data_IF_395506980226
#
_entry.id   IF_395506980226
#
_cell.length_a   1.000
_cell.length_b   1.000
_cell.length_c   1.000
_cell.angle_alpha   90.00
_cell.angle_beta   90.00
_cell.angle_gamma   90.00
#
_symmetry.space_group_name_H-M   'P 1'
#
loop_
_entity.id
_entity.type
_entity.pdbx_description
1 polymer ?
#
# COMPACT_ATOMS: atom_id res chain seq x y z
N UNK A 1 -74.78 -15.65 -26.61
CA UNK A 1 -73.82 -15.13 -26.88
C UNK A 1 -73.25 -14.55 -25.87
N UNK A 2 -72.31 -14.90 -25.30
CA UNK A 2 -71.13 -14.83 -23.80
C UNK A 2 -70.01 -14.43 -24.51
N UNK A 3 -69.60 -13.33 -24.33
CA UNK A 3 -67.90 -12.41 -25.05
C UNK A 3 -67.88 -12.75 -23.62
N UNK A 4 -66.72 -13.78 -23.43
CA UNK A 4 -65.71 -14.19 -22.47
C UNK A 4 -64.46 -13.41 -23.08
N UNK A 5 -64.30 -11.87 -22.26
CA UNK A 5 -63.22 -11.07 -22.28
C UNK A 5 -62.08 -11.60 -21.51
N UNK A 6 -61.43 -12.47 -21.89
CA UNK A 6 -59.89 -13.16 -20.93
C UNK A 6 -59.37 -12.13 -20.59
N UNK A 7 -58.93 -11.60 -19.75
CA UNK A 7 -58.06 -10.38 -19.09
C UNK A 7 -57.31 -11.12 -19.11
N UNK A 8 -56.02 -11.21 -19.64
CA UNK A 8 -54.91 -11.89 -19.39
C UNK A 8 -53.99 -10.44 -18.57
N UNK A 9 -54.09 -11.03 -17.44
CA UNK A 9 -52.99 -9.99 -16.12
C UNK A 9 -52.20 -10.59 -16.67
N UNK A 10 -50.75 -9.81 -17.30
CA UNK A 10 -49.82 -10.00 -17.87
C UNK A 10 -48.76 -9.29 -16.47
N UNK A 11 -48.76 -9.94 -15.63
CA UNK A 11 -47.61 -9.51 -14.43
C UNK A 11 -46.84 -9.38 -14.78
N UNK A 12 -46.23 -8.67 -15.40
CA UNK A 12 -44.49 -8.02 -15.44
C UNK A 12 -43.62 -7.90 -14.10
N UNK A 13 -43.20 -9.02 -14.08
CA UNK A 13 -41.93 -8.87 -13.56
C UNK A 13 -40.63 -8.71 -13.70
N UNK A 14 -41.13 -6.76 -13.23
CA UNK A 14 -39.58 -5.97 -13.39
C UNK A 14 -38.77 -6.91 -12.49
N UNK A 15 -37.86 -7.63 -12.63
CA UNK A 15 -37.11 -8.01 -11.27
C UNK A 15 -35.99 -6.91 -11.41
N UNK A 16 -35.84 -5.96 -10.61
CA UNK A 16 -34.99 -5.02 -10.88
C UNK A 16 -33.87 -6.38 -9.82
N UNK A 17 -32.95 -6.79 -11.05
CA UNK A 17 -31.68 -6.94 -10.62
C UNK A 17 -30.40 -5.75 -10.16
N UNK A 18 -31.02 -5.61 -8.72
CA UNK A 18 -30.36 -4.61 -7.88
C UNK A 18 -28.66 -5.45 -8.62
N UNK A 19 -28.07 -5.53 -9.44
CA UNK A 19 -26.91 -5.40 -9.88
C UNK A 19 -25.91 -4.94 -8.49
N UNK A 20 -25.63 -5.93 -7.47
CA UNK A 20 -24.17 -5.60 -6.69
C UNK A 20 -23.07 -5.83 -7.87
N UNK A 21 -22.92 -4.31 -8.60
CA UNK A 21 -21.42 -4.38 -9.10
C UNK A 21 -20.61 -5.41 -7.84
N UNK A 22 -19.58 -6.37 -8.60
CA UNK A 22 -18.63 -6.75 -7.53
C UNK A 22 -17.91 -5.67 -7.52
N UNK A 23 -17.67 -5.33 -6.00
CA UNK A 23 -17.31 -4.22 -5.46
C UNK A 23 -15.74 -5.41 -6.19
N UNK A 24 -15.27 -4.78 -7.06
CA UNK A 24 -13.67 -5.59 -6.90
C UNK A 24 -13.61 -5.47 -5.87
N UNK A 25 -12.29 -6.23 -5.45
CA UNK A 25 -11.89 -6.90 -4.44
C UNK A 25 -10.71 -5.62 -4.95
N UNK A 26 -10.57 -4.68 -3.96
CA UNK A 26 -9.78 -3.51 -4.06
C UNK A 26 -8.78 -4.31 -3.76
N UNK A 27 -7.25 -4.61 -4.42
CA UNK A 27 -6.79 -5.31 -3.94
C UNK A 27 -5.83 -4.54 -3.05
N UNK A 28 -5.88 -4.90 -1.69
CA UNK A 28 -5.20 -4.17 -0.44
C UNK A 28 -3.72 -4.71 -0.23
N UNK A 29 -3.28 -3.50 -0.31
CA UNK A 29 -1.40 -4.01 0.21
C UNK A 29 -1.72 -3.85 1.78
N UNK A 30 -0.39 -4.58 2.56
CA UNK A 30 -0.75 -4.43 3.57
C UNK A 30 0.57 -3.79 3.87
N UNK A 31 0.65 -2.84 4.82
CA UNK A 31 1.66 -2.07 5.52
C UNK A 31 1.86 -2.18 6.76
N UNK A 32 3.34 -2.81 6.92
CA UNK A 32 3.71 -2.94 8.49
C UNK A 32 4.56 -2.26 9.05
N UNK A 33 3.99 -1.53 10.22
CA UNK A 33 4.55 -0.68 11.12
C UNK A 33 5.33 -1.60 12.78
N UNK A 34 6.39 -1.24 12.62
CA UNK A 34 6.96 -1.38 14.13
C UNK A 34 6.46 -0.71 15.55
N UNK A 35 5.51 -0.73 15.64
CA UNK A 35 4.74 0.03 16.95
C UNK A 35 3.36 0.73 16.58
N UNK A 36 2.64 1.63 17.35
CA UNK A 36 1.32 1.81 16.93
C UNK A 36 1.41 3.04 16.74
N UNK A 37 0.97 3.13 15.45
CA UNK A 37 -0.02 4.26 14.61
C UNK A 37 -0.85 4.88 14.78
N UNK A 38 -0.36 6.18 14.83
CA UNK A 38 -1.69 7.50 15.30
C UNK A 38 -2.14 7.88 13.62
N UNK A 39 -3.11 7.60 13.21
CA UNK A 39 -3.69 8.22 12.05
C UNK A 39 -5.00 8.46 11.95
N UNK A 40 -5.49 9.96 11.40
CA UNK A 40 -6.89 10.16 11.57
C UNK A 40 -7.86 10.23 10.63
N UNK A 41 -6.75 10.57 9.59
CA UNK A 41 -7.31 10.57 7.89
C UNK A 41 -7.49 9.52 7.32
N UNK A 42 -7.68 9.15 6.77
CA UNK A 42 -8.07 7.55 5.96
C UNK A 42 -7.40 7.54 4.45
N UNK A 43 -7.10 8.97 3.61
CA UNK A 43 -6.26 9.52 2.85
C UNK A 43 -4.98 8.59 3.01
N UNK A 44 -4.12 8.12 1.78
CA UNK A 44 -2.70 8.22 1.33
C UNK A 44 -2.24 9.25 0.87
N UNK A 45 -1.04 10.12 0.73
CA UNK A 45 -0.57 11.09 0.34
C UNK A 45 0.93 10.90 -0.25
N UNK A 46 1.30 11.09 -1.53
CA UNK A 46 2.39 11.12 -2.24
C UNK A 46 2.74 12.61 -2.60
N UNK A 47 3.41 13.67 -2.56
CA UNK A 47 4.08 14.56 -2.76
C UNK A 47 3.08 15.57 -2.72
N UNK A 48 2.05 15.60 -1.98
CA UNK A 48 0.77 16.24 -1.48
C UNK A 48 -0.58 15.78 -2.31
N UNK A 49 -0.47 14.69 -3.21
CA UNK A 49 -1.47 13.94 -3.75
C UNK A 49 -1.87 12.96 -3.19
N UNK A 50 -3.53 12.98 -3.05
CA UNK A 50 -3.38 11.74 -2.66
C UNK A 50 -3.62 10.40 -3.41
N UNK A 51 -3.08 9.78 -3.55
CA UNK A 51 -2.54 8.28 -4.21
C UNK A 51 -3.66 7.06 -3.80
N UNK A 52 -4.35 6.95 -2.27
CA UNK A 52 -5.18 5.90 -2.34
C UNK A 52 -5.76 6.26 -0.81
N UNK A 53 -5.91 4.96 -0.10
CA UNK A 53 -6.68 5.37 1.50
C UNK A 53 -6.78 3.81 2.32
N UNK A 54 -6.30 4.14 3.41
CA UNK A 54 -6.55 3.31 4.50
C UNK A 54 -7.61 2.22 4.75
N UNK A 55 -7.93 1.21 4.84
CA UNK A 55 -8.75 0.42 4.67
C UNK A 55 -9.47 -0.13 6.08
N UNK A 56 -8.55 -0.78 6.93
CA UNK A 56 -8.64 -1.53 8.12
C UNK A 56 -7.23 -1.11 8.83
N UNK A 57 -7.29 -1.23 10.10
CA UNK A 57 -6.30 -1.23 10.89
C UNK A 57 -5.78 -2.23 12.21
N UNK A 58 -4.96 -3.27 12.12
CA UNK A 58 -5.19 -4.31 12.98
C UNK A 58 -3.59 -4.17 13.95
N UNK A 59 -3.88 -4.36 15.46
CA UNK A 59 -2.83 -4.04 15.86
C UNK A 59 -2.58 -5.42 16.76
N UNK A 60 -1.51 -6.12 16.60
CA UNK A 60 -1.53 -7.50 17.63
C UNK A 60 -0.59 -6.55 18.88
N UNK A 61 -0.74 -8.49 19.56
CA UNK A 61 -0.43 -8.34 20.75
C UNK A 61 1.35 -7.92 21.25
N UNK A 62 1.83 -8.54 19.86
CA UNK A 62 3.10 -8.70 19.62
C UNK A 62 3.91 -6.55 19.56
N UNK A 63 2.99 -5.69 19.56
CA UNK A 63 2.83 -4.53 19.06
C UNK A 63 3.24 -3.58 17.55
N UNK A 64 3.13 -4.73 16.68
CA UNK A 64 3.29 -4.25 15.31
C UNK A 64 2.01 -3.91 14.89
N UNK A 65 1.80 -2.80 14.10
CA UNK A 65 0.19 -2.59 13.27
C UNK A 65 0.81 -3.19 11.75
N UNK A 66 -0.55 -3.26 11.28
CA UNK A 66 -1.01 -3.82 10.40
C UNK A 66 -1.77 -2.73 9.69
N UNK A 67 -1.77 -2.08 8.94
CA UNK A 67 -2.69 -1.05 7.74
C UNK A 67 -3.13 -1.92 6.30
N UNK A 68 -4.32 -2.33 6.49
CA UNK A 68 -4.89 -2.60 5.06
C UNK A 68 -4.76 -1.32 3.90
N UNK A 69 -4.37 -1.40 2.79
CA UNK A 69 -4.60 0.05 2.37
C UNK A 69 -4.68 -0.47 0.71
N UNK A 70 -5.73 0.47 -0.11
CA UNK A 70 -5.94 0.53 -1.27
C UNK A 70 -4.98 1.69 -2.40
N UNK A 71 -4.33 1.64 -2.75
CA UNK A 71 -3.57 2.45 -3.82
C UNK A 71 -4.50 2.51 -5.23
N UNK A 72 -3.64 4.04 -6.09
CA UNK A 72 -5.01 4.44 -6.77
C UNK A 72 -4.04 3.28 -8.43
N UNK A 73 -4.52 2.58 -9.29
CA UNK A 73 -4.09 2.05 -10.19
C UNK A 73 -2.31 2.95 -10.96
N UNK A 74 -3.32 4.01 -11.02
CA UNK A 74 -2.11 4.57 -11.64
C UNK A 74 -0.69 4.98 -10.55
N UNK A 75 -0.81 5.45 -9.58
CA UNK A 75 0.09 5.20 -8.69
C UNK A 75 1.12 3.51 -9.02
N UNK A 76 -0.14 2.68 -8.18
CA UNK A 76 1.00 1.34 -8.57
C UNK A 76 1.55 1.10 -9.93
N UNK A 77 1.35 1.83 -10.97
CA UNK A 77 2.03 1.49 -12.32
C UNK A 77 3.16 2.13 -12.09
N UNK A 78 3.32 3.37 -10.95
CA UNK A 78 4.61 4.48 -11.22
C UNK A 78 5.75 4.09 -10.36
N UNK A 79 4.80 3.17 -9.07
CA UNK A 79 6.03 2.70 -7.99
C UNK A 79 5.77 1.50 -8.32
N UNK A 80 7.41 1.18 -7.56
CA UNK A 80 7.78 -0.61 -7.69
C UNK A 80 7.86 -0.67 -5.34
N UNK A 81 8.81 -1.81 -5.36
CA UNK A 81 8.29 -1.99 -3.82
C UNK A 81 9.41 -1.42 -3.04
N UNK A 82 10.00 -0.28 -3.61
CA UNK A 82 11.01 0.46 -3.08
C UNK A 82 10.30 2.08 -2.22
N UNK A 83 8.67 1.70 -2.01
CA UNK A 83 7.90 2.86 -1.73
C UNK A 83 8.11 2.38 -0.23
N UNK A 84 7.97 3.21 0.71
CA UNK A 84 7.62 3.24 2.51
C UNK A 84 6.80 4.54 2.41
N UNK A 85 6.09 3.95 3.65
CA UNK A 85 4.72 4.50 4.18
C UNK A 85 5.24 5.10 5.85
N UNK A 86 5.29 6.37 6.00
CA UNK A 86 5.23 6.97 7.16
C UNK A 86 3.70 7.76 8.01
N UNK A 87 3.54 7.72 9.23
CA UNK A 87 2.74 8.66 9.63
C UNK A 87 3.28 10.04 9.44
N UNK A 88 2.41 11.54 10.08
CA UNK A 88 2.88 12.56 9.29
C UNK A 88 1.59 13.26 9.92
N UNK A 89 1.77 13.92 11.29
CA UNK A 89 0.52 15.03 11.15
C UNK A 89 -0.93 14.08 11.21
N UNK A 90 -1.16 12.92 11.92
CA UNK A 90 -2.35 12.32 11.55
C UNK A 90 -2.65 11.22 10.61
N UNK A 91 -1.57 11.57 9.07
CA UNK A 91 -1.98 11.31 8.00
C UNK A 91 -1.29 10.55 7.56
N UNK A 92 -1.02 9.36 6.97
CA UNK A 92 -0.55 8.35 6.09
C UNK A 92 0.46 8.87 4.40
N UNK A 93 1.54 9.24 4.50
CA UNK A 93 2.04 9.76 3.58
C UNK A 93 3.35 8.81 2.80
N UNK A 94 3.53 8.11 1.95
CA UNK A 94 4.22 7.55 1.05
C UNK A 94 4.96 8.57 0.66
N UNK A 95 6.53 7.58 0.26
CA UNK A 95 8.29 8.28 0.03
C UNK A 95 8.44 6.85 -0.79
N UNK A 96 9.18 7.34 -1.84
CA UNK A 96 10.66 6.57 -2.33
C UNK A 96 11.75 6.39 -1.81
N UNK A 97 11.77 4.83 -1.30
CA UNK A 97 13.41 4.56 -0.78
C UNK A 97 14.24 4.98 -2.27
N UNK A 98 15.38 5.31 -1.71
CA UNK A 98 16.87 5.72 -2.76
C UNK A 98 16.95 4.19 -3.77
N UNK A 99 16.51 2.88 -3.52
CA UNK A 99 16.86 1.60 -4.04
C UNK A 99 15.94 2.19 -5.22
N UNK A 100 16.58 1.50 -6.60
CA UNK A 100 15.93 0.82 -7.40
C UNK A 100 14.71 -0.53 -6.97
N UNK A 101 13.18 -0.61 -7.10
CA UNK A 101 12.59 -1.50 -6.42
C UNK A 101 12.08 -1.82 -7.87
N UNK A 102 11.43 -3.25 -7.80
CA UNK A 102 10.93 -4.00 -8.66
C UNK A 102 9.79 -3.41 -8.62
N UNK A 103 8.31 -4.11 -9.72
CA UNK A 103 7.03 -3.93 -9.36
C UNK A 103 6.52 -4.44 -7.94
N UNK A 104 5.45 -4.09 -7.66
CA UNK A 104 4.52 -4.67 -6.15
C UNK A 104 4.01 -5.55 -6.79
N UNK A 105 4.57 -6.46 -5.99
CA UNK A 105 3.63 -7.70 -5.76
C UNK A 105 2.60 -8.04 -5.08
N UNK A 106 1.45 -8.70 -5.04
CA UNK A 106 -0.03 -8.48 -4.41
C UNK A 106 0.76 -9.77 -3.36
N UNK A 107 0.49 -9.48 -1.91
CA UNK A 107 0.76 -10.09 -0.96
C UNK A 107 2.25 -9.77 0.19
N UNK A 108 3.09 -8.99 -0.90
CA UNK A 108 4.23 -8.68 -0.61
C UNK A 108 3.91 -7.53 0.63
N UNK A 109 4.21 -7.52 2.27
CA UNK A 109 4.05 -6.37 2.71
C UNK A 109 4.98 -5.38 2.19
N UNK A 110 4.63 -4.40 2.85
CA UNK A 110 5.23 -2.98 2.87
C UNK A 110 5.98 -2.30 3.93
N UNK A 111 7.29 -1.64 3.92
CA UNK A 111 7.79 -0.87 5.00
C UNK A 111 6.55 0.25 5.52
N UNK A 112 6.43 0.47 6.77
CA UNK A 112 5.67 1.25 7.38
C UNK A 112 6.53 1.88 8.66
N UNK A 113 7.17 3.15 8.57
CA UNK A 113 7.42 3.72 9.68
C UNK A 113 6.77 4.88 10.70
N UNK A 114 6.63 4.75 11.63
CA UNK A 114 5.86 5.10 12.56
C UNK A 114 6.08 7.00 12.84
N UNK A 115 6.82 7.40 12.48
CA UNK A 115 7.61 8.95 12.23
C UNK A 115 8.20 9.39 10.99
N UNK A 116 8.69 10.42 10.33
CA UNK A 116 9.56 10.87 9.20
C UNK A 116 11.02 10.97 10.06
N UNK A 117 10.66 10.84 11.57
CA UNK A 117 12.47 10.56 12.31
C UNK A 117 12.38 9.53 11.96
N UNK A 118 12.01 8.28 12.02
CA UNK A 118 12.45 6.62 11.98
C UNK A 118 12.49 6.72 10.32
N UNK A 119 11.79 7.18 9.50
CA UNK A 119 12.75 6.82 8.01
C UNK A 119 13.28 8.11 7.94
N UNK A 120 13.63 8.97 8.24
CA UNK A 120 15.07 9.37 8.10
C UNK A 120 16.45 8.58 8.40
N UNK A 121 16.20 8.23 9.68
CA UNK A 121 16.82 7.25 10.65
C UNK A 121 17.34 6.02 9.22
N UNK A 122 16.38 5.60 8.84
CA UNK A 122 16.41 4.27 8.10
C UNK A 122 17.27 4.71 6.83
N UNK A 123 16.74 5.90 6.47
CA UNK A 123 17.76 5.98 4.87
C UNK A 123 18.72 6.26 5.33
N UNK A 124 19.44 7.40 6.30
CA UNK A 124 20.75 7.18 6.59
C UNK A 124 21.71 5.68 7.32
N UNK A 125 20.37 5.21 7.65
CA UNK A 125 21.18 3.62 8.51
C UNK A 125 21.54 2.97 7.21
N UNK A 126 21.41 3.23 6.12
CA UNK A 126 20.71 2.13 5.03
C UNK A 126 22.21 2.87 4.20
N UNK A 127 22.04 4.31 3.66
CA UNK A 127 23.26 4.86 3.12
C UNK A 127 24.55 4.47 3.66
N UNK A 128 24.88 4.35 5.01
CA UNK A 128 25.73 3.88 5.70
C UNK A 128 26.24 2.37 5.37
N UNK A 129 25.05 1.69 5.55
CA UNK A 129 25.58 0.52 5.10
C UNK A 129 25.67 -0.01 3.68
N UNK A 130 25.46 0.35 2.80
CA UNK A 130 25.59 0.80 1.20
C UNK A 130 26.96 1.24 0.97
N UNK A 131 27.79 2.37 1.91
CA UNK A 131 28.71 2.96 1.57
C UNK A 131 29.57 1.33 2.41
N UNK A 132 29.83 1.19 3.13
CA UNK A 132 30.38 0.45 3.97
C UNK A 132 30.73 -0.85 3.08
N UNK A 133 29.59 -1.41 3.12
CA UNK A 133 30.04 -2.47 2.00
C UNK A 133 30.91 -2.45 0.71
N UNK A 134 30.60 -0.93 -0.25
CA UNK A 134 31.35 -0.83 -1.23
C UNK A 134 32.82 -0.34 -0.52
N UNK A 135 32.99 -0.08 0.18
CA UNK A 135 34.52 0.30 0.87
C UNK A 135 35.20 -1.24 1.26
N UNK A 136 34.68 -2.09 1.71
CA UNK A 136 34.49 -3.20 2.06
C UNK A 136 35.23 -4.52 0.60
N UNK A 137 33.98 -4.04 -0.23
CA UNK A 137 34.53 -4.76 -1.59
C UNK A 137 35.56 -3.94 -2.52
N UNK A 138 36.25 -2.84 -1.95
CA UNK A 138 37.17 -2.17 -2.87
C UNK A 138 38.26 -2.48 -2.03
N UNK A 139 38.55 -3.00 -1.28
CA UNK A 139 39.57 -3.02 0.27
C UNK A 139 39.70 -4.43 -0.13
N UNK A 140 38.63 -5.48 -0.39
CA UNK A 140 38.72 -6.90 -1.08
C UNK A 140 39.71 -7.10 -1.89
N UNK A 141 39.43 -6.03 -3.45
CA UNK A 141 39.79 -6.13 -4.57
C UNK A 141 41.29 -5.70 -4.58
N UNK A 142 41.33 -4.56 -4.10
CA UNK A 142 42.72 -4.24 -3.69
C UNK A 142 43.73 -4.79 -3.02
N UNK A 143 43.20 -6.09 -2.19
CA UNK A 143 44.37 -7.18 -1.17
C UNK A 143 44.35 -7.91 -2.35
N UNK A 144 43.62 -8.64 -3.35
CA UNK A 144 43.23 -9.19 -4.30
C UNK A 144 44.74 -9.12 -5.54
N UNK A 145 45.01 -7.94 -5.51
CA UNK A 145 45.86 -7.03 -6.79
C UNK A 145 47.06 -7.34 -5.91
N UNK A 146 47.47 -7.09 -4.48
CA UNK A 146 48.75 -7.20 -4.07
C UNK A 146 49.30 -8.70 -3.55
N UNK A 147 48.47 -9.62 -3.91
CA UNK A 147 48.81 -11.02 -3.67
C UNK A 147 49.17 -11.64 -5.02
#
# INVERSE_FOLDING_TARGET
>A
MRLWVGFTMTLLIVALTVGCAPQGKQDGYAVLFDGMVNIFEDGIYFNGKEVGGVLSKVENTSGVTTLSVSLSPEFVAEIGNNIAFYAHAGRLEATRLQRMGQALKKGEPLCGFISKSELNWFKIKTLLNDRINAAKKRAATLQARLS
#
